data_IF_893599018640
#
_entry.id   IF_893599018640
#
_cell.length_a   1.000
_cell.length_b   1.000
_cell.length_c   1.000
_cell.angle_alpha   90.00
_cell.angle_beta   90.00
_cell.angle_gamma   90.00
#
_symmetry.space_group_name_H-M   'P 1'
#
loop_
_entity.id
_entity.type
_entity.pdbx_description
1 polymer ?
#
# COMPACT_ATOMS: atom_id res chain seq x y z
N UNK A 1 -17.84 2.85 1.11
CA UNK A 1 -16.91 2.93 1.93
C UNK A 1 -15.27 3.15 1.20
N UNK A 2 -14.38 3.40 1.43
CA UNK A 2 -13.02 3.16 0.78
C UNK A 2 -12.56 1.52 0.65
N UNK A 3 -12.48 0.74 -0.63
CA UNK A 3 -11.58 -0.06 -1.02
C UNK A 3 -10.85 -0.59 -0.45
N UNK A 4 -10.25 0.64 -0.16
CA UNK A 4 -8.29 0.48 0.70
C UNK A 4 -8.49 0.64 2.68
N UNK A 5 -9.41 1.45 2.78
CA UNK A 5 -9.96 1.26 4.24
C UNK A 5 -10.13 -0.16 4.73
N UNK A 6 -10.88 -0.90 3.87
CA UNK A 6 -11.09 -2.34 3.94
C UNK A 6 -9.44 -2.80 4.67
N UNK A 7 -8.97 -2.37 4.00
CA UNK A 7 -7.52 -3.18 4.02
C UNK A 7 -6.24 -2.64 4.70
N UNK A 8 -6.16 -1.91 5.99
CA UNK A 8 -5.57 -1.20 6.64
C UNK A 8 -4.36 -1.83 6.96
N UNK A 9 -3.77 -2.64 7.17
CA UNK A 9 -2.86 -3.74 6.89
C UNK A 9 -1.89 -3.74 5.41
N UNK A 10 -2.48 -3.32 4.51
CA UNK A 10 -2.00 -3.34 3.66
C UNK A 10 -1.24 -1.77 3.46
N UNK A 11 -1.81 -1.20 3.65
CA UNK A 11 -1.72 0.18 4.00
C UNK A 11 -0.19 0.64 4.74
N UNK A 12 -0.60 0.07 6.07
CA UNK A 12 0.41 0.18 7.07
C UNK A 12 1.67 -0.56 6.29
N UNK A 13 1.74 -2.08 5.93
CA UNK A 13 2.91 -2.75 5.29
C UNK A 13 3.73 -1.42 4.05
N UNK A 14 3.15 -1.39 2.90
CA UNK A 14 3.19 -0.29 2.15
C UNK A 14 3.84 1.23 2.55
N UNK A 15 3.68 1.52 4.06
CA UNK A 15 4.31 2.53 4.61
C UNK A 15 3.45 4.12 4.09
N UNK A 16 2.34 3.91 4.03
CA UNK A 16 1.07 4.90 2.85
C UNK A 16 0.88 5.91 4.58
N UNK A 17 1.67 7.05 4.09
CA UNK A 17 2.03 8.64 4.96
C UNK A 17 0.94 9.09 4.98
N UNK A 18 0.62 9.01 3.07
CA UNK A 18 -0.19 10.01 2.42
C UNK A 18 -0.96 10.08 1.23
N UNK A 19 -2.22 9.85 1.25
CA UNK A 19 -2.87 9.75 0.12
C UNK A 19 -4.29 10.58 -0.14
N UNK A 20 -3.64 11.48 -1.59
CA UNK A 20 -4.28 12.59 -1.77
C UNK A 20 -5.02 12.58 -3.35
N UNK A 21 -5.91 12.58 -3.21
CA UNK A 21 -6.62 12.98 -4.78
C UNK A 21 -5.79 14.09 -5.57
N UNK A 22 -6.29 13.63 -6.91
CA UNK A 22 -5.33 14.47 -7.79
C UNK A 22 -5.65 14.65 -9.22
N UNK A 23 -4.86 15.52 -10.15
CA UNK A 23 -4.70 15.41 -11.35
C UNK A 23 -3.70 15.12 -12.02
N UNK A 24 -3.57 14.32 -13.01
CA UNK A 24 -2.22 13.61 -13.00
C UNK A 24 -2.29 13.52 -14.61
N UNK A 25 -1.49 14.51 -15.64
CA UNK A 25 -1.77 14.53 -17.03
C UNK A 25 -3.15 15.07 -17.47
N UNK A 26 -3.71 15.54 -16.82
CA UNK A 26 -5.47 16.07 -17.17
C UNK A 26 -6.11 14.91 -16.36
N UNK A 27 -5.69 13.86 -15.80
CA UNK A 27 -6.93 13.11 -15.88
C UNK A 27 -7.32 13.28 -14.44
N UNK A 28 -8.31 12.51 -13.89
CA UNK A 28 -8.48 12.72 -12.08
C UNK A 28 -7.43 11.21 -11.66
N UNK A 29 -7.06 11.51 -10.26
CA UNK A 29 -6.21 9.86 -9.96
C UNK A 29 -5.93 10.34 -8.56
N UNK A 30 -5.95 9.16 -8.07
CA UNK A 30 -5.40 9.24 -6.66
C UNK A 30 -4.05 8.66 -6.33
N UNK A 31 -3.42 9.90 -5.58
CA UNK A 31 -1.63 9.18 -5.57
C UNK A 31 -1.35 8.47 -3.97
N UNK A 32 -1.05 7.61 -3.78
CA UNK A 32 -0.44 7.03 -2.52
C UNK A 32 1.74 7.04 -2.40
N UNK A 33 1.23 7.87 -1.61
CA UNK A 33 2.93 7.80 -1.44
C UNK A 33 3.50 6.33 -0.63
N UNK A 34 4.34 5.65 -1.32
CA UNK A 34 4.70 4.14 -0.72
C UNK A 34 6.75 3.94 -0.51
N UNK A 35 6.45 3.30 0.65
CA UNK A 35 7.95 2.93 0.79
C UNK A 35 7.82 1.26 1.10
N UNK A 36 7.56 0.60 0.09
CA UNK A 36 7.49 -1.09 0.03
C UNK A 36 9.23 -1.89 -0.12
N UNK A 37 8.88 -2.90 -0.40
CA UNK A 37 10.05 -3.54 -0.62
C UNK A 37 10.27 -3.71 -2.39
N UNK A 38 9.73 -3.91 -2.80
CA UNK A 38 9.42 -3.72 -4.25
C UNK A 38 9.33 -2.20 -5.31
N UNK A 39 8.68 -1.54 -4.74
CA UNK A 39 8.31 -0.26 -4.97
C UNK A 39 8.78 1.09 -4.28
N UNK A 40 9.48 1.80 -3.80
CA UNK A 40 9.51 3.13 -3.35
C UNK A 40 8.88 4.34 -4.41
N UNK A 41 8.14 4.97 -3.74
CA UNK A 41 7.88 6.22 -4.76
C UNK A 41 5.90 6.61 -4.72
N UNK A 42 5.59 6.63 -5.51
CA UNK A 42 4.28 6.40 -5.45
C UNK A 42 3.66 5.67 -6.62
N UNK A 43 2.27 5.61 -6.01
CA UNK A 43 1.37 4.76 -6.52
C UNK A 43 0.36 5.57 -7.05
N UNK A 44 -0.11 5.53 -8.36
CA UNK A 44 -1.17 6.35 -8.53
C UNK A 44 -1.72 5.49 -9.39
N UNK A 45 -3.56 5.91 -9.37
CA UNK A 45 -4.43 5.35 -9.01
C UNK A 45 -5.55 6.00 -9.97
N UNK A 46 -6.27 5.11 -11.18
CA UNK A 46 -6.59 6.34 -12.11
C UNK A 46 -8.12 5.44 -12.31
N UNK A 47 -9.23 6.35 -12.60
CA UNK A 47 -10.43 5.48 -12.71
C UNK A 47 -10.41 5.57 -14.66
N UNK A 48 -10.88 4.07 -14.45
CA UNK A 48 -10.87 3.01 -16.04
C UNK A 48 -12.48 4.22 -16.76
N UNK A 49 -12.31 3.74 -18.08
CA UNK A 49 -13.67 4.51 -18.51
C UNK A 49 -14.94 2.95 -18.12
N UNK A 50 -14.50 1.94 -17.81
CA UNK A 50 -15.00 1.09 -17.54
C UNK A 50 -15.34 1.19 -15.82
N UNK A 51 -16.75 1.31 -15.56
CA UNK A 51 -17.19 1.60 -14.41
C UNK A 51 -16.66 0.27 -13.28
N UNK A 52 -16.20 0.71 -12.04
CA UNK A 52 -15.64 -0.46 -11.33
C UNK A 52 -14.01 -0.98 -11.55
N UNK A 53 -13.91 -0.73 -12.99
CA UNK A 53 -11.99 -0.71 -13.11
C UNK A 53 -11.04 0.27 -13.01
N UNK A 54 -10.54 0.19 -12.42
CA UNK A 54 -8.53 1.48 -12.20
C UNK A 54 -7.45 0.63 -12.88
N UNK A 55 -6.83 1.78 -13.69
CA UNK A 55 -5.20 1.82 -13.59
C UNK A 55 -4.90 1.89 -12.89
N UNK A 56 -2.89 1.38 -12.58
CA UNK A 56 -2.31 1.47 -11.61
C UNK A 56 -0.74 2.43 -12.39
N UNK A 57 -0.26 3.30 -12.19
CA UNK A 57 0.90 3.65 -12.70
C UNK A 57 2.13 3.89 -11.10
N UNK A 58 3.04 3.20 -11.25
CA UNK A 58 4.02 3.25 -10.45
C UNK A 58 4.86 3.99 -10.76
N UNK A 59 5.52 5.44 -9.72
CA UNK A 59 6.27 6.27 -9.90
C UNK A 59 7.30 6.37 -9.16
N UNK A 60 8.78 6.32 -9.55
CA UNK A 60 9.35 6.08 -8.93
C UNK A 60 9.51 7.35 -8.02
N UNK A 61 11.12 7.39 -7.10
CA UNK A 61 11.19 8.60 -6.48
C UNK A 61 11.93 9.58 -7.66
N UNK A 62 12.32 9.54 -8.83
CA UNK A 62 12.99 10.11 -9.89
C UNK A 62 11.82 10.80 -10.65
N UNK A 63 10.44 10.20 -10.13
CA UNK A 63 9.23 11.12 -11.01
C UNK A 63 8.79 10.01 -12.56
N UNK A 64 10.20 9.35 -12.45
CA UNK A 64 9.69 8.21 -14.29
C UNK A 64 8.38 6.98 -14.05
N UNK A 65 7.85 6.98 -14.67
CA UNK A 65 6.77 5.71 -14.55
C UNK A 65 7.56 4.42 -14.78
N UNK A 66 8.05 3.65 -13.95
CA UNK A 66 8.61 2.30 -14.35
C UNK A 66 7.73 1.09 -14.38
N UNK A 67 6.55 0.80 -13.78
CA UNK A 67 5.44 0.32 -14.35
C UNK A 67 4.15 0.66 -14.80
N UNK A 68 2.76 -0.13 -15.55
CA UNK A 68 1.73 0.39 -15.61
C UNK A 68 0.87 -0.99 -15.81
N UNK A 69 -0.57 -0.87 -15.15
CA UNK A 69 -1.04 -2.10 -15.58
C UNK A 69 -2.59 -1.74 -15.36
N UNK A 70 -2.97 -1.79 -16.16
CA UNK A 70 -4.87 -1.39 -16.79
C UNK A 70 -6.16 -2.49 -16.25
N UNK A 71 -6.75 -1.95 -16.27
CA UNK A 71 -8.15 -3.04 -16.30
C UNK A 71 -8.13 -3.77 -14.61
N UNK A 72 -7.87 -2.86 -13.91
CA UNK A 72 -7.89 -3.66 -12.14
C UNK A 72 -9.59 -3.44 -11.67
N UNK A 73 -10.04 -4.76 -11.60
CA UNK A 73 -11.60 -4.95 -10.67
C UNK A 73 -11.24 -3.96 -9.40
N UNK A 74 -12.32 -3.36 -9.03
CA UNK A 74 -12.25 -2.69 -7.15
C UNK A 74 -11.89 -3.63 -7.09
N UNK A 75 -12.82 -4.64 -6.85
CA UNK A 75 -12.11 -6.12 -5.65
C UNK A 75 -10.51 -6.25 -5.51
N UNK A 76 -10.26 -6.36 -6.43
CA UNK A 76 -8.74 -6.65 -6.37
C UNK A 76 -7.74 -5.89 -6.82
N UNK A 77 -7.74 -4.13 -6.65
CA UNK A 77 -7.03 -3.52 -6.08
C UNK A 77 -6.34 -3.13 -5.40
N UNK A 78 -6.71 -3.44 -4.06
CA UNK A 78 -5.37 -3.82 -2.88
C UNK A 78 -4.28 -4.42 -3.24
N UNK A 79 -4.74 -5.94 -3.67
CA UNK A 79 -4.32 -7.55 -3.72
C UNK A 79 -3.38 -7.07 -4.95
N UNK A 80 -3.99 -6.17 -5.95
CA UNK A 80 -2.35 -5.80 -7.39
C UNK A 80 -1.50 -5.14 -6.40
N UNK A 81 -2.06 -3.63 -5.85
CA UNK A 81 -1.46 -2.79 -5.13
C UNK A 81 -0.20 -3.84 -4.53
N UNK A 82 -0.86 -5.06 -3.23
CA UNK A 82 0.41 -5.25 -2.38
C UNK A 82 0.99 -6.20 -3.50
N UNK A 83 1.06 -6.22 -4.14
CA UNK A 83 1.59 -7.65 -5.15
C UNK A 83 3.02 -6.68 -5.83
N UNK A 84 2.72 -5.62 -6.68
CA UNK A 84 3.17 -4.31 -7.36
C UNK A 84 4.28 -3.96 -5.71
N UNK A 85 4.01 -3.37 -5.01
CA UNK A 85 4.71 -2.57 -3.88
C UNK A 85 5.30 -3.31 -2.46
N UNK A 86 4.71 -4.43 -2.41
CA UNK A 86 5.24 -5.35 -0.87
C UNK A 86 5.80 -6.88 -1.54
N UNK A 87 4.90 -7.64 -1.84
CA UNK A 87 5.28 -9.11 -1.48
C UNK A 87 6.21 -9.16 -2.69
N UNK A 88 6.97 -9.37 -1.95
CA UNK A 88 8.63 -10.33 -2.66
C UNK A 88 8.71 -11.69 -2.84
N UNK A 89 9.45 -12.84 -2.94
CA UNK A 89 9.38 -13.79 -3.38
C UNK A 89 10.03 -14.87 -1.93
N UNK A 90 10.94 -13.74 -1.00
CA UNK A 90 11.19 -13.78 0.06
C UNK A 90 10.42 -13.12 1.19
N UNK A 91 9.49 -12.71 1.49
CA UNK A 91 8.79 -11.71 2.02
C UNK A 91 9.22 -11.42 3.38
N UNK A 92 9.03 -12.89 3.94
CA UNK A 92 9.34 -13.44 5.38
C UNK A 92 10.46 -12.59 5.70
N UNK A 93 11.46 -13.32 4.48
CA UNK A 93 13.01 -13.14 5.49
C UNK A 93 13.55 -11.68 5.12
N UNK A 94 12.69 -11.35 3.84
CA UNK A 94 12.97 -9.41 3.72
C UNK A 94 12.69 -8.57 5.33
N UNK A 95 11.34 -9.20 6.04
CA UNK A 95 10.94 -8.59 7.13
C UNK A 95 12.27 -8.73 8.35
N UNK A 96 12.37 -9.77 8.35
CA UNK A 96 13.19 -10.55 9.30
C UNK A 96 14.67 -9.44 9.10
N UNK A 97 15.12 -9.16 7.71
CA UNK A 97 15.98 -8.30 7.04
C UNK A 97 16.15 -7.10 7.66
N UNK A 98 15.16 -6.52 7.67
CA UNK A 98 14.61 -5.44 7.56
C UNK A 98 14.61 -4.55 8.95
N UNK A 99 14.04 -5.93 10.00
CA UNK A 99 13.32 -5.37 11.13
C UNK A 99 15.26 -4.85 11.95
N UNK A 100 16.14 -6.06 11.55
CA UNK A 100 17.62 -5.79 12.46
C UNK A 100 17.75 -4.56 12.07
N UNK A 101 17.71 -3.91 10.59
CA UNK A 101 18.21 -2.79 10.28
C UNK A 101 17.87 -1.29 11.01
N UNK A 102 16.26 -1.65 11.40
CA UNK A 102 15.99 -0.52 11.75
C UNK A 102 15.54 0.34 12.94
N UNK A 103 15.87 1.28 12.76
CA UNK A 103 16.18 2.27 13.77
C UNK A 103 14.49 2.46 14.61
N UNK A 104 14.85 1.96 16.24
CA UNK A 104 13.26 2.43 16.86
C UNK A 104 12.32 3.30 16.43
N UNK A 105 12.73 4.32 16.10
CA UNK A 105 12.12 5.51 15.92
C UNK A 105 11.33 5.36 14.12
N UNK A 106 12.16 5.09 13.54
CA UNK A 106 11.71 5.50 12.16
C UNK A 106 10.84 4.17 11.49
N UNK A 107 9.53 4.92 11.45
CA UNK A 107 8.66 3.78 10.52
C UNK A 107 7.43 2.66 11.53
N UNK A 108 7.59 2.92 12.42
CA UNK A 108 6.58 2.39 13.74
C UNK A 108 5.38 1.19 12.85
N UNK A 109 4.44 2.57 12.35
CA UNK A 109 3.21 1.62 11.68
C UNK A 109 3.35 0.58 10.44
N UNK A 110 4.50 1.11 9.87
CA UNK A 110 5.09 -0.21 8.82
C UNK A 110 5.78 -1.29 9.33
N UNK A 111 6.30 -1.01 10.48
CA UNK A 111 6.82 -1.95 11.78
C UNK A 111 5.69 -2.97 11.65
N UNK A 112 4.58 -2.74 12.83
CA UNK A 112 2.91 -3.20 12.86
C UNK A 112 2.62 -3.61 12.01
N UNK A 113 2.46 -3.29 10.60
CA UNK A 113 1.94 -3.55 9.34
C UNK A 113 2.55 -4.75 8.61
N UNK A 114 3.64 -4.85 8.40
CA UNK A 114 4.59 -5.67 8.18
C UNK A 114 4.66 -7.24 8.93
N UNK A 115 5.21 -6.70 10.38
CA UNK A 115 4.50 -8.07 11.29
C UNK A 115 3.35 -8.91 11.69
N UNK A 116 2.31 -7.79 11.58
CA UNK A 116 0.65 -8.24 11.40
C UNK A 116 0.83 -9.09 10.06
N UNK A 117 1.55 -9.24 8.94
CA UNK A 117 1.56 -9.91 7.88
C UNK A 117 2.07 -11.38 8.10
N UNK A 118 3.22 -11.33 8.71
CA UNK A 118 3.80 -12.65 9.29
C UNK A 118 3.54 -13.41 10.58
N UNK A 119 2.67 -12.65 11.18
CA UNK A 119 2.33 -13.18 12.93
C UNK A 119 1.07 -13.20 13.02
N UNK A 120 0.03 -14.41 13.32
CA UNK A 120 -1.20 -14.22 13.45
C UNK A 120 -1.70 -13.38 14.96
N UNK A 121 -0.42 -13.89 16.01
CA UNK A 121 -0.75 -13.18 17.22
C UNK A 121 -0.97 -11.96 16.86
N UNK A 122 0.42 -10.81 16.33
CA UNK A 122 0.11 -9.71 16.31
C UNK A 122 -1.00 -9.14 15.04
N UNK A 123 -1.55 -9.80 14.35
CA UNK A 123 -2.70 -9.76 13.42
C UNK A 123 -3.76 -9.78 14.19
N UNK A 124 -4.09 -10.69 15.23
CA UNK A 124 -5.12 -10.84 16.21
C UNK A 124 -5.29 -9.54 16.99
N UNK A 125 -3.98 -9.27 17.57
CA UNK A 125 -4.49 -7.85 18.85
C UNK A 125 -4.60 -6.93 18.17
N UNK A 126 -4.07 -6.96 16.93
CA UNK A 126 -4.49 -5.48 16.00
C UNK A 126 -6.05 -5.74 15.21
N UNK A 127 -6.48 -6.40 15.53
CA UNK A 127 -7.95 -6.63 15.19
C UNK A 127 -9.25 -5.37 16.10
N UNK A 128 -9.38 -5.00 15.05
CA UNK A 128 -10.12 -3.36 15.24
C UNK A 128 -11.01 -3.34 15.85
N UNK A 129 -11.11 -3.11 17.31
CA UNK A 129 -12.36 -2.74 17.68
C UNK A 129 -12.25 -0.79 17.93
N UNK A 130 -11.56 -0.38 17.30
CA UNK A 130 -11.55 1.03 17.23
C UNK A 130 -10.55 1.93 16.31
N UNK A 131 -10.74 1.89 14.91
CA UNK A 131 -10.20 2.80 14.41
C UNK A 131 -11.16 3.77 13.29
N UNK A 132 -12.55 3.67 13.71
CA UNK A 132 -13.54 4.52 13.49
C UNK A 132 -15.01 4.34 14.66
N UNK A 133 -14.11 3.89 15.42
CA UNK A 133 -14.95 3.98 16.84
C UNK A 133 -14.28 5.29 17.90
N UNK A 134 -15.52 6.30 18.49
CA UNK A 134 -15.15 7.46 18.98
C UNK A 134 -13.74 8.24 18.26
N UNK A 135 -14.19 9.18 18.05
CA UNK A 135 -15.24 10.14 18.15
C UNK A 135 -15.51 11.28 17.48
#
# INVERSE_FOLDING_TARGET
MSILAEKPLNLMSWNVTCGAGGTLAGRKAFILKVSGFKHQGAVVIFPNSLDGYFDIELIDESGEVVESVEYISACKLSEIIDQLVEVTENYSDDIVRWLRKCTPNENQTQKIGRMAKVCPEVAAEIKLKTLFSKR
#
